data_IF_674840185661
#
_entry.id   IF_674840185661
#
_cell.length_a   1.000
_cell.length_b   1.000
_cell.length_c   1.000
_cell.angle_alpha   90.00
_cell.angle_beta   90.00
_cell.angle_gamma   90.00
#
_symmetry.space_group_name_H-M   'P 1'
#
loop_
_entity.id
_entity.type
_entity.pdbx_description
1 polymer ?
#
# COMPACT_ATOMS: atom_id res chain seq x y z
N UNK A 1 8.30 -24.79 -5.01
CA UNK A 1 8.06 -23.46 -5.68
C UNK A 1 8.47 -22.64 -4.67
N UNK A 2 9.23 -21.41 -4.94
CA UNK A 2 9.77 -20.79 -3.98
C UNK A 2 8.87 -19.02 -4.19
N UNK A 3 8.02 -18.95 -3.39
CA UNK A 3 7.17 -17.54 -3.39
C UNK A 3 8.19 -16.43 -2.89
N UNK A 4 7.96 -15.10 -3.56
CA UNK A 4 8.74 -13.64 -3.17
C UNK A 4 8.04 -13.48 -2.11
N UNK A 5 8.49 -12.90 -0.67
CA UNK A 5 7.30 -12.36 0.12
C UNK A 5 8.80 -11.13 -0.18
N UNK A 6 7.12 -10.08 0.19
CA UNK A 6 6.81 -8.58 -0.41
C UNK A 6 6.57 -8.02 1.59
N UNK A 7 7.65 -8.49 2.27
CA UNK A 7 7.28 -8.41 3.65
C UNK A 7 8.71 -8.40 4.40
N UNK A 8 9.63 -7.87 5.15
CA UNK A 8 10.42 -8.38 6.50
C UNK A 8 10.32 -9.44 7.18
N UNK A 9 8.78 -9.33 7.58
CA UNK A 9 8.56 -10.19 8.50
C UNK A 9 7.61 -10.82 8.39
N UNK A 10 7.52 -12.23 8.85
CA UNK A 10 6.57 -13.36 8.42
C UNK A 10 5.58 -13.56 10.18
N UNK A 11 4.24 -14.46 9.89
CA UNK A 11 4.13 -14.95 11.13
C UNK A 11 3.27 -15.91 10.49
N UNK A 12 2.92 -16.82 11.14
CA UNK A 12 1.68 -18.10 10.91
C UNK A 12 0.33 -17.80 11.34
N UNK A 13 -0.31 -18.17 10.53
CA UNK A 13 -1.85 -18.18 10.80
C UNK A 13 -2.15 -18.08 12.15
N UNK A 14 -1.63 -19.72 12.55
CA UNK A 14 -1.88 -19.64 14.62
C UNK A 14 -1.06 -18.32 14.80
N UNK A 15 -0.25 -17.94 14.53
CA UNK A 15 0.55 -16.89 15.79
C UNK A 15 -0.46 -15.70 15.62
N UNK A 16 -1.25 -15.26 14.22
CA UNK A 16 -2.38 -14.36 13.93
C UNK A 16 -3.34 -14.58 15.14
N UNK A 17 -3.93 -15.85 14.59
CA UNK A 17 -5.23 -16.59 15.68
C UNK A 17 -5.28 -15.89 17.43
N UNK A 18 -3.73 -16.55 17.61
CA UNK A 18 -3.18 -16.33 19.01
C UNK A 18 -3.59 -14.80 20.07
N UNK A 19 -2.86 -13.59 19.07
CA UNK A 19 -2.88 -12.17 19.18
C UNK A 19 -2.69 -11.66 18.14
N UNK A 20 -3.90 -11.63 17.25
CA UNK A 20 -3.32 -10.47 16.66
C UNK A 20 -2.74 -9.17 16.24
N UNK A 21 -3.09 -8.27 17.17
CA UNK A 21 -2.77 -7.05 17.27
C UNK A 21 -0.74 -7.27 17.47
N UNK A 22 -0.46 -8.38 18.37
CA UNK A 22 0.95 -8.66 18.49
C UNK A 22 1.74 -8.43 17.16
N UNK A 23 0.94 -9.84 16.76
CA UNK A 23 1.71 -10.06 14.88
C UNK A 23 1.59 -8.50 14.03
N UNK A 24 0.29 -7.78 14.15
CA UNK A 24 0.55 -7.00 12.82
C UNK A 24 1.81 -5.58 14.16
N UNK A 25 1.98 -5.48 15.41
CA UNK A 25 2.84 -5.02 15.96
C UNK A 25 4.26 -5.62 16.08
N UNK A 26 4.77 -6.80 16.06
CA UNK A 26 5.88 -7.14 15.21
C UNK A 26 6.12 -6.77 14.06
N UNK A 27 5.63 -6.02 13.20
CA UNK A 27 5.90 -5.60 11.96
C UNK A 27 6.32 -4.21 12.29
N UNK A 28 6.46 -3.11 13.06
CA UNK A 28 6.57 -1.97 13.36
C UNK A 28 6.40 -0.89 12.13
N UNK A 29 5.30 -1.17 11.84
CA UNK A 29 4.93 0.10 11.32
C UNK A 29 4.87 -0.98 9.41
N UNK A 30 5.78 -2.04 9.29
CA UNK A 30 5.73 -1.97 7.72
C UNK A 30 4.84 -3.96 7.85
N UNK A 31 4.52 -3.68 6.38
CA UNK A 31 3.57 -5.33 6.27
C UNK A 31 3.96 -6.86 7.09
N UNK A 32 3.25 -7.30 7.22
CA UNK A 32 3.69 -8.71 7.87
C UNK A 32 2.54 -9.75 7.25
N UNK A 33 3.58 -10.48 6.29
CA UNK A 33 3.10 -11.99 5.76
C UNK A 33 2.69 -12.86 6.31
N UNK A 34 1.51 -13.41 6.30
CA UNK A 34 1.16 -14.68 6.92
C UNK A 34 0.76 -15.81 6.27
N UNK A 35 1.42 -16.60 7.02
CA UNK A 35 1.64 -17.86 6.21
C UNK A 35 0.65 -18.85 6.51
N UNK A 36 0.41 -19.51 5.73
CA UNK A 36 -0.99 -21.27 6.27
C UNK A 36 0.30 -22.27 5.89
N UNK A 37 0.41 -23.68 6.45
CA UNK A 37 1.08 -24.35 5.90
C UNK A 37 3.04 -24.03 5.31
N UNK A 38 3.61 -22.86 5.69
CA UNK A 38 4.37 -22.33 4.71
C UNK A 38 4.44 -21.87 3.67
N UNK A 39 3.11 -21.30 3.31
CA UNK A 39 3.18 -20.89 1.68
C UNK A 39 2.13 -19.51 2.44
N UNK A 40 2.87 -18.15 1.85
CA UNK A 40 2.35 -16.82 1.63
C UNK A 40 0.27 -17.00 1.74
N UNK A 41 -0.06 -16.51 2.79
CA UNK A 41 -1.69 -16.58 2.42
C UNK A 41 -2.07 -14.94 2.25
N UNK A 42 -1.61 -14.25 2.77
CA UNK A 42 -1.85 -12.59 2.56
C UNK A 42 -0.99 -11.83 4.03
N UNK A 43 -1.21 -10.81 3.23
CA UNK A 43 -0.39 -10.00 4.45
C UNK A 43 -1.43 -8.85 5.03
N UNK A 44 -0.74 -8.95 6.62
CA UNK A 44 -1.66 -7.50 7.03
C UNK A 44 -0.56 -6.12 6.96
N UNK A 45 -1.62 -5.43 6.72
CA UNK A 45 -0.72 -3.90 6.23
C UNK A 45 -1.36 -3.34 7.81
N UNK A 46 -0.85 -2.12 8.41
CA UNK A 46 -1.17 -1.36 9.54
C UNK A 46 -2.20 -0.56 8.69
N UNK A 47 -2.77 0.37 9.62
CA UNK A 47 -4.24 0.92 8.67
C UNK A 47 -3.49 2.22 8.13
N UNK A 48 -2.63 3.29 8.81
CA UNK A 48 -1.75 4.05 8.15
C UNK A 48 -1.22 4.05 7.12
N UNK A 49 -0.61 2.70 6.81
CA UNK A 49 0.67 2.27 5.76
C UNK A 49 -0.21 1.84 4.69
N UNK A 50 -1.36 1.40 4.89
CA UNK A 50 -2.84 1.32 3.98
C UNK A 50 -3.06 2.24 2.74
N UNK A 51 -3.40 3.12 3.81
CA UNK A 51 -3.98 4.65 3.61
C UNK A 51 -2.94 5.27 2.52
N UNK A 52 -1.82 5.48 3.05
CA UNK A 52 -0.51 5.72 2.44
C UNK A 52 -0.06 5.42 1.19
N UNK A 53 -0.51 4.22 0.97
CA UNK A 53 0.17 3.35 -0.22
C UNK A 53 -1.59 3.30 -1.27
N UNK A 54 -2.56 3.84 -0.83
CA UNK A 54 -3.61 4.01 -1.44
C UNK A 54 -3.49 5.82 -2.20
N UNK A 55 -3.16 6.50 -1.42
CA UNK A 55 -2.85 8.23 -1.77
C UNK A 55 -1.83 8.29 -3.09
N UNK A 56 -0.98 7.61 -2.71
CA UNK A 56 0.14 7.11 -3.35
C UNK A 56 -0.43 7.15 -4.65
N UNK A 57 -1.44 5.96 -5.19
CA UNK A 57 -1.84 5.12 -5.97
C UNK A 57 -2.71 6.09 -7.02
N UNK A 58 -3.32 6.96 -5.99
CA UNK A 58 -4.08 7.86 -6.86
C UNK A 58 -3.27 9.06 -7.25
N UNK A 59 -2.66 9.37 -6.31
CA UNK A 59 -1.68 10.77 -7.21
C UNK A 59 -0.88 10.01 -8.27
N UNK A 60 -0.41 8.74 -8.59
CA UNK A 60 0.51 8.69 -9.79
C UNK A 60 -0.60 8.19 -10.70
N UNK A 61 -2.09 8.06 -10.54
CA UNK A 61 -2.88 8.07 -11.84
C UNK A 61 -3.27 9.68 -12.36
N UNK A 62 -3.21 10.80 -11.15
CA UNK A 62 -3.24 12.12 -11.22
C UNK A 62 -2.19 12.67 -11.99
N UNK A 63 -1.24 12.25 -12.10
CA UNK A 63 0.18 12.79 -12.14
C UNK A 63 0.34 12.01 -13.86
N UNK A 64 0.07 11.02 -14.38
CA UNK A 64 -0.49 10.23 -15.55
C UNK A 64 -1.10 11.40 -16.50
N UNK A 65 -2.37 11.85 -16.02
CA UNK A 65 -3.11 12.75 -16.47
C UNK A 65 -2.68 14.34 -16.58
N UNK A 66 -1.77 14.55 -15.00
CA UNK A 66 -1.19 15.98 -15.51
C UNK A 66 0.20 15.65 -16.89
N UNK A 67 0.90 14.52 -17.06
CA UNK A 67 1.79 14.13 -18.12
C UNK A 67 1.33 14.20 -19.17
N UNK A 68 0.57 13.58 -19.45
CA UNK A 68 -0.41 13.65 -20.59
C UNK A 68 -0.87 15.16 -21.53
N UNK A 69 -0.58 16.28 -19.98
CA UNK A 69 -1.63 17.46 -20.62
C UNK A 69 -0.03 18.66 -20.66
N UNK A 70 0.79 18.38 -20.18
CA UNK A 70 2.07 19.13 -20.01
C UNK A 70 2.81 19.66 -21.17
N UNK A 71 1.80 19.15 -22.10
CA UNK A 71 2.44 19.88 -23.82
C UNK A 71 1.71 20.49 -24.28
N UNK A 72 0.32 20.66 -23.75
CA UNK A 72 -0.66 21.32 -23.85
C UNK A 72 -0.69 22.35 -24.44
N UNK A 73 -1.43 23.61 -25.03
CA UNK A 73 -1.58 24.72 -25.22
C UNK A 73 -2.26 25.42 -23.78
N UNK A 74 -1.49 25.86 -23.30
CA UNK A 74 -2.17 26.39 -21.97
C UNK A 74 -2.32 27.93 -21.80
N UNK A 75 -4.17 28.46 -21.67
CA UNK A 75 -4.96 29.50 -21.97
C UNK A 75 -5.16 29.88 -19.82
N UNK A 76 -4.50 31.16 -20.49
CA UNK A 76 -4.42 31.94 -19.03
C UNK A 76 -6.15 32.42 -18.84
N UNK A 77 -6.50 32.20 -17.64
CA UNK A 77 -7.86 32.13 -17.02
C UNK A 77 -7.81 33.29 -15.66
N UNK A 78 -8.82 33.99 -15.62
CA UNK A 78 -8.71 34.66 -14.30
C UNK A 78 -9.59 33.65 -13.37
N UNK A 79 -9.15 33.48 -12.01
CA UNK A 79 -10.46 32.54 -11.22
C UNK A 79 -11.28 33.38 -10.34
N UNK A 80 -11.31 34.49 -10.48
CA UNK A 80 -12.80 35.35 -10.79
C UNK A 80 -14.00 35.51 -11.81
N UNK A 81 -13.45 35.05 -13.33
CA UNK A 81 -14.24 34.72 -14.01
C UNK A 81 -14.95 33.48 -14.41
N UNK A 82 -14.72 32.37 -13.61
CA UNK A 82 -14.81 30.89 -13.03
C UNK A 82 -16.38 30.85 -12.72
#
# INVERSE_FOLDING_TARGET
MTQLIHARMTASITELKKSPMDTVLAGRGEPVAILNRNTPAFYCVPADLYETMMEQLEDLELNKIADTRANQKRIRVNIDDL
#
